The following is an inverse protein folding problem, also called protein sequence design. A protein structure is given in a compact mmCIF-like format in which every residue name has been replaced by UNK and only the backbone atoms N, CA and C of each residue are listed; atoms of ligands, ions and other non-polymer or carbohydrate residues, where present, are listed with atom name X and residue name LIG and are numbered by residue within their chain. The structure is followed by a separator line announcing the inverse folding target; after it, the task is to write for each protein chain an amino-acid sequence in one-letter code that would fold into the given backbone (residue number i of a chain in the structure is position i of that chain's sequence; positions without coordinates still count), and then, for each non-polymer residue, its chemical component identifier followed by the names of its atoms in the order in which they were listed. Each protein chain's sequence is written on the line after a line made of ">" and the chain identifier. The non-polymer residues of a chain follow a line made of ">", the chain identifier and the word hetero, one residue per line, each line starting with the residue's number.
data_IF_485297171796
#
_entry.id   IF_485297171796
#
_cell.length_a   1.000
_cell.length_b   1.000
_cell.length_c   1.000
_cell.angle_alpha   90.00
_cell.angle_beta   90.00
_cell.angle_gamma   90.00
#
_symmetry.space_group_name_H-M   'P 1'
#
loop_
_entity.id
_entity.type
_entity.pdbx_description
1 polymer ?
#
# COMPACT_ATOMS: atom_id res chain seq x y z
N UNK A 1 13.23 70.24 -9.31
CA UNK A 1 14.08 68.84 -10.26
C UNK A 1 14.58 68.95 -8.37
N UNK A 2 14.55 67.07 -8.01
CA UNK A 2 14.94 66.60 -6.94
C UNK A 2 13.93 65.29 -6.73
N UNK A 3 14.40 63.96 -7.12
CA UNK A 3 13.61 62.91 -7.01
C UNK A 3 14.57 62.60 -5.76
N UNK A 4 13.73 62.32 -4.17
CA UNK A 4 14.30 61.59 -3.05
C UNK A 4 14.36 60.16 -3.44
N UNK A 5 15.39 59.26 -2.85
CA UNK A 5 15.90 58.06 -2.79
C UNK A 5 14.47 57.42 -2.39
N UNK A 6 14.30 55.95 -3.08
CA UNK A 6 14.18 54.89 -2.56
C UNK A 6 15.72 54.00 -2.06
N UNK A 7 15.89 53.04 -1.53
CA UNK A 7 15.04 51.98 -0.86
C UNK A 7 15.30 51.44 0.28
N UNK A 8 14.01 50.70 1.00
CA UNK A 8 14.21 49.57 1.82
C UNK A 8 13.12 49.09 2.15
N UNK A 9 12.77 47.62 1.62
CA UNK A 9 12.71 46.86 2.49
C UNK A 9 11.88 45.44 2.02
N UNK A 10 13.34 44.64 1.53
CA UNK A 10 13.05 43.03 1.68
C UNK A 10 12.83 42.46 2.55
N UNK A 11 11.62 42.61 3.13
CA UNK A 11 11.53 41.60 4.73
C UNK A 11 11.78 40.52 3.93
N UNK A 12 13.24 39.53 4.21
CA UNK A 12 13.33 38.11 4.46
C UNK A 12 12.41 37.20 5.05
N UNK A 13 11.48 36.76 4.58
CA UNK A 13 10.60 35.61 5.16
C UNK A 13 11.63 34.14 5.01
N UNK A 14 11.81 34.22 6.17
CA UNK A 14 12.56 33.28 7.49
C UNK A 14 11.31 32.21 7.62
N UNK A 15 10.99 31.39 6.42
CA UNK A 15 9.94 30.39 6.94
C UNK A 15 10.89 29.58 7.59
N UNK A 16 10.31 28.75 8.82
CA UNK A 16 10.72 27.65 9.28
C UNK A 16 10.83 26.47 8.37
N UNK A 17 11.67 25.63 7.26
CA UNK A 17 11.76 24.58 7.25
C UNK A 17 11.69 23.48 8.15
N UNK A 18 10.31 23.03 8.10
CA UNK A 18 10.14 21.98 8.89
C UNK A 18 10.81 21.00 7.80
N UNK A 19 11.64 20.44 8.67
CA UNK A 19 12.51 19.08 8.24
C UNK A 19 11.39 17.97 8.63
N UNK A 20 10.61 17.78 7.54
CA UNK A 20 9.97 16.46 7.38
C UNK A 20 10.61 15.12 7.60
N UNK A 21 11.42 14.51 8.63
CA UNK A 21 11.78 14.02 9.01
C UNK A 21 11.02 12.44 8.58
N UNK A 22 11.63 11.92 7.29
CA UNK A 22 11.18 10.72 6.45
C UNK A 22 11.35 9.81 7.97
N UNK A 23 10.38 8.87 8.73
CA UNK A 23 10.74 7.99 9.06
C UNK A 23 10.90 6.37 8.31
N UNK A 24 12.08 5.46 7.96
CA UNK A 24 12.19 4.54 7.46
C UNK A 24 12.65 3.18 7.98
N UNK A 25 12.25 2.08 7.85
CA UNK A 25 13.23 1.28 8.27
C UNK A 25 12.22 -0.22 7.40
N UNK A 26 13.21 -0.91 8.11
CA UNK A 26 12.97 -2.59 7.42
C UNK A 26 12.25 -3.39 8.35
N UNK A 27 11.57 -4.00 8.13
CA UNK A 27 10.44 -5.12 8.46
C UNK A 27 11.11 -6.54 8.29
N UNK A 28 11.11 -7.22 9.76
CA UNK A 28 11.72 -8.59 9.75
C UNK A 28 10.24 -9.85 9.55
N UNK A 29 9.14 -8.76 9.92
CA UNK A 29 7.76 -9.54 9.86
C UNK A 29 6.68 -8.91 9.25
N UNK A 30 5.88 -9.87 8.56
CA UNK A 30 4.94 -8.69 7.76
C UNK A 30 4.13 -7.87 8.67
N UNK A 31 3.99 -6.48 8.07
CA UNK A 31 3.17 -5.60 8.75
C UNK A 31 3.03 -4.51 8.16
N UNK A 32 1.76 -3.42 8.88
CA UNK A 32 1.48 -2.21 7.76
C UNK A 32 1.30 -1.42 9.23
N UNK A 33 1.72 -0.08 8.95
CA UNK A 33 0.66 0.97 9.68
C UNK A 33 -0.58 0.77 9.50
N UNK A 34 -1.55 1.46 9.88
CA UNK A 34 -2.84 2.12 9.92
C UNK A 34 -2.99 3.16 10.36
N UNK A 35 -4.18 3.96 9.63
CA UNK A 35 -4.36 5.06 10.08
C UNK A 35 -4.93 5.82 11.75
N UNK A 36 -4.46 6.30 12.51
CA UNK A 36 -5.70 6.77 13.19
C UNK A 36 -7.04 6.59 13.58
N UNK A 37 -7.43 5.38 14.49
CA UNK A 37 -9.02 5.38 14.42
C UNK A 37 -9.48 3.68 14.19
N UNK A 38 -8.66 3.46 12.96
CA UNK A 38 -8.79 2.36 12.01
C UNK A 38 -8.93 1.10 13.78
N UNK A 39 -10.44 -0.13 13.10
CA UNK A 39 -10.95 -0.39 14.13
C UNK A 39 -9.77 -1.55 14.26
N UNK A 40 -9.70 -2.15 15.56
CA UNK A 40 -8.96 -2.72 16.36
C UNK A 40 -9.21 -4.73 15.41
N UNK A 41 -10.33 -4.89 15.28
CA UNK A 41 -10.90 -5.93 15.08
C UNK A 41 -10.44 -6.28 13.06
N UNK A 42 -10.46 -4.61 12.35
CA UNK A 42 -9.90 -4.52 10.96
C UNK A 42 -8.55 -5.08 10.81
N UNK A 43 -7.37 -4.58 12.05
CA UNK A 43 -6.20 -4.79 11.79
C UNK A 43 -5.60 -5.88 12.28
N UNK A 44 -6.77 -6.73 13.24
CA UNK A 44 -6.47 -8.23 13.33
C UNK A 44 -6.39 -9.12 12.18
N UNK A 45 -7.27 -8.82 11.13
CA UNK A 45 -7.28 -9.36 9.91
C UNK A 45 -6.72 -9.09 8.62
N UNK A 46 -6.28 -7.87 8.77
CA UNK A 46 -5.27 -7.44 7.63
C UNK A 46 -4.00 -8.18 8.08
N UNK A 47 -3.81 -8.32 9.82
CA UNK A 47 -2.20 -9.00 9.87
C UNK A 47 -2.49 -10.45 10.16
N UNK A 48 -3.62 -11.16 10.04
CA UNK A 48 -4.04 -12.48 10.02
C UNK A 48 -3.42 -12.94 7.92
N UNK A 49 -4.30 -11.73 7.16
CA UNK A 49 -4.29 -11.80 6.29
C UNK A 49 -2.18 -12.08 5.36
N UNK A 50 -1.16 -10.88 6.01
CA UNK A 50 -0.47 -11.12 5.67
C UNK A 50 0.53 -11.91 6.47
N UNK A 51 0.00 -12.50 7.51
CA UNK A 51 1.12 -13.48 8.40
C UNK A 51 0.41 -14.92 7.61
N UNK A 52 0.05 -15.32 6.38
CA UNK A 52 -0.43 -16.61 6.31
C UNK A 52 0.56 -17.56 6.44
N UNK A 53 0.53 -18.73 6.66
CA UNK A 53 1.79 -19.54 6.77
C UNK A 53 2.27 -20.03 5.33
N UNK A 54 1.39 -20.04 4.14
CA UNK A 54 1.55 -20.79 3.19
C UNK A 54 1.97 -19.43 2.39
N UNK A 55 2.00 -18.14 2.88
CA UNK A 55 2.91 -17.18 2.38
C UNK A 55 4.57 -17.52 2.52
N UNK A 56 5.19 -17.15 2.08
CA UNK A 56 6.70 -17.26 2.82
C UNK A 56 6.95 -15.95 2.49
N UNK A 57 6.82 -15.08 3.87
CA UNK A 57 7.53 -13.40 3.59
C UNK A 57 9.57 -13.69 3.40
N UNK A 58 9.47 -12.51 2.79
CA UNK A 58 10.97 -12.61 2.49
C UNK A 58 11.60 -11.47 3.05
N UNK A 59 10.89 -10.49 3.40
CA UNK A 59 11.22 -8.95 4.05
C UNK A 59 10.85 -8.05 3.28
N UNK A 60 10.58 -6.82 4.34
CA UNK A 60 9.94 -5.61 4.39
C UNK A 60 10.48 -4.18 4.16
N UNK A 61 9.92 -3.23 3.84
CA UNK A 61 10.73 -1.72 4.25
C UNK A 61 8.85 -0.91 4.49
N UNK A 62 9.21 -0.04 5.11
CA UNK A 62 8.27 1.07 5.28
C UNK A 62 9.19 2.43 5.00
N UNK A 63 8.43 3.37 4.77
CA UNK A 63 8.26 4.94 4.43
C UNK A 63 7.45 5.49 4.81
N UNK A 64 7.49 6.30 6.24
CA UNK A 64 6.40 7.03 6.39
C UNK A 64 4.79 6.40 6.77
N UNK A 65 3.72 6.30 6.13
CA UNK A 65 2.72 5.15 6.23
C UNK A 65 2.46 4.42 4.94
N UNK A 66 3.89 4.39 4.02
CA UNK A 66 3.84 3.46 2.95
C UNK A 66 4.69 2.77 3.15
N UNK A 67 4.24 1.57 3.19
CA UNK A 67 4.74 -0.31 3.33
C UNK A 67 4.88 -1.10 2.14
N UNK A 68 6.09 -1.77 2.03
CA UNK A 68 7.10 -2.63 0.56
C UNK A 68 7.29 -3.89 1.72
N UNK A 69 6.00 -5.08 1.05
CA UNK A 69 6.17 -6.31 1.52
C UNK A 69 6.54 -7.37 0.10
N UNK A 70 7.59 -8.15 0.37
CA UNK A 70 8.18 -9.19 -0.43
C UNK A 70 7.35 -10.90 -0.38
N UNK A 71 6.87 -11.45 -1.06
CA UNK A 71 6.53 -12.75 -0.53
C UNK A 71 7.21 -13.65 -1.84
N UNK A 72 7.12 -14.81 -1.65
CA UNK A 72 7.19 -16.09 -1.99
C UNK A 72 6.02 -17.22 -2.17
N UNK A 73 5.68 -18.19 -2.54
CA UNK A 73 4.84 -18.87 -2.87
C UNK A 73 4.08 -19.31 -4.29
N UNK A 74 3.25 -20.03 -3.96
CA UNK A 74 2.37 -20.82 -5.71
C UNK A 74 1.30 -20.06 -5.71
N UNK A 75 0.81 -20.32 -6.90
CA UNK A 75 -0.40 -19.60 -7.40
C UNK A 75 -1.84 -19.89 -6.10
N UNK A 76 -1.51 -21.09 -5.35
CA UNK A 76 -2.31 -21.45 -4.73
C UNK A 76 -2.43 -20.14 -3.21
N UNK A 77 -1.43 -20.36 -2.82
CA UNK A 77 -1.28 -19.24 -1.27
C UNK A 77 -1.28 -17.65 -2.46
N UNK A 78 -0.91 -17.37 -3.45
CA UNK A 78 -1.22 -16.11 -3.93
C UNK A 78 -2.73 -15.81 -3.97
N UNK A 79 -3.66 -16.95 -4.25
CA UNK A 79 -5.21 -16.37 -4.65
C UNK A 79 -5.78 -16.76 -3.46
N UNK A 80 -5.61 -17.21 -2.37
CA UNK A 80 -5.93 -17.71 -0.79
C UNK A 80 -5.45 -15.77 0.12
N UNK A 81 -4.10 -15.40 -0.11
CA UNK A 81 -3.60 -14.04 0.09
C UNK A 81 -4.57 -12.98 -0.27
N UNK A 82 -4.94 -12.89 -1.47
CA UNK A 82 -5.85 -12.00 -2.44
C UNK A 82 -7.23 -12.07 -1.72
N UNK A 83 -7.97 -13.64 -1.76
CA UNK A 83 -9.21 -12.84 -1.22
C UNK A 83 -9.30 -12.69 0.78
N UNK A 84 -8.00 -13.23 1.21
CA UNK A 84 -8.01 -12.67 2.57
C UNK A 84 -7.93 -11.20 2.78
N UNK A 85 -7.44 -11.12 2.17
CA UNK A 85 -7.35 -8.84 1.62
C UNK A 85 -8.94 -8.18 1.56
N UNK A 86 -9.03 -9.31 0.51
CA UNK A 86 -10.19 -8.38 -0.24
C UNK A 86 -11.32 -8.53 0.65
N UNK A 87 -11.52 -9.97 1.52
CA UNK A 87 -12.53 -9.11 2.95
C UNK A 87 -12.28 -8.53 3.81
N UNK A 88 -11.70 -7.80 4.09
CA UNK A 88 -10.53 -7.02 5.18
C UNK A 88 -11.65 -5.88 4.96
N UNK A 89 -12.31 -5.57 6.08
CA UNK A 89 -13.10 -4.29 6.06
C UNK A 89 -12.42 -2.97 5.72
N UNK A 90 -13.04 -2.20 4.71
CA UNK A 90 -12.15 -0.64 4.77
C UNK A 90 -11.09 -0.63 3.78
N UNK A 91 -10.47 -1.99 3.01
CA UNK A 91 -9.41 -2.46 2.49
C UNK A 91 -9.92 -2.47 0.91
N UNK A 92 -9.08 -1.15 0.52
CA UNK A 92 -9.29 -1.28 -1.12
C UNK A 92 -8.17 -2.32 -1.79
N UNK A 93 -8.15 -3.30 -2.40
CA UNK A 93 -7.14 -4.00 -3.32
C UNK A 93 -6.86 -3.49 -4.96
N UNK A 94 -5.76 -3.46 -5.29
CA UNK A 94 -5.65 -3.08 -6.56
C UNK A 94 -4.46 -4.40 -7.00
N UNK A 95 -4.83 -4.86 -8.03
CA UNK A 95 -3.53 -6.35 -8.79
C UNK A 95 -2.99 -5.84 -9.89
N UNK A 96 -1.74 -5.98 -10.18
CA UNK A 96 -0.89 -5.96 -11.19
C UNK A 96 -0.15 -6.72 -11.89
N UNK A 97 0.26 -7.16 -12.81
CA UNK A 97 0.78 -8.25 -13.37
C UNK A 97 2.34 -7.16 -14.27
N UNK A 98 3.57 -8.12 -13.78
CA UNK A 98 4.79 -7.06 -14.08
C UNK A 98 5.62 -8.28 -14.65
N UNK A 99 5.92 -8.06 -15.92
CA UNK A 99 6.61 -8.96 -16.78
C UNK A 99 8.49 -8.81 -16.11
N UNK A 100 8.80 -7.74 -14.93
CA UNK A 100 10.16 -7.47 -14.40
C UNK A 100 9.86 -7.70 -13.22
N UNK A 101 10.79 -8.13 -12.11
CA UNK A 101 11.04 -8.15 -10.99
C UNK A 101 10.21 -6.53 -10.36
N UNK A 102 9.31 -6.94 -9.53
CA UNK A 102 8.25 -5.79 -8.85
C UNK A 102 9.00 -4.46 -8.41
N UNK A 103 10.47 -5.13 -7.49
CA UNK A 103 11.21 -4.55 -7.32
C UNK A 103 12.97 -4.79 -7.62
N UNK A 104 13.78 -3.66 -8.61
CA UNK A 104 14.95 -4.21 -8.55
C UNK A 104 15.73 -4.94 -7.67
N UNK A 105 16.30 -5.91 -8.13
CA UNK A 105 17.34 -6.68 -6.89
C UNK A 105 17.27 -7.59 -6.02
N UNK A 106 15.25 -7.21 -5.63
CA UNK A 106 14.93 -7.96 -4.49
C UNK A 106 13.73 -9.27 -5.15
N UNK A 107 14.17 -10.35 -5.94
CA UNK A 107 13.52 -11.04 -6.67
C UNK A 107 12.26 -11.66 -5.41
N UNK A 108 10.72 -11.65 -5.59
CA UNK A 108 10.02 -11.95 -5.10
C UNK A 108 8.75 -12.77 -6.24
N UNK A 109 7.67 -13.60 -5.87
CA UNK A 109 6.68 -13.79 -6.87
C UNK A 109 5.50 -12.88 -6.57
N UNK A 110 5.27 -12.26 -5.69
CA UNK A 110 4.57 -10.98 -5.36
C UNK A 110 5.43 -9.74 -4.60
N UNK A 111 4.80 -8.66 -4.75
CA UNK A 111 5.06 -7.75 -4.25
C UNK A 111 3.87 -7.07 -3.54
N UNK A 112 3.91 -6.38 -2.54
CA UNK A 112 2.61 -5.77 -1.49
C UNK A 112 3.15 -4.46 -1.29
N UNK A 113 2.35 -3.30 -2.05
CA UNK A 113 2.27 -2.02 -1.62
C UNK A 113 1.48 -1.74 -0.60
N UNK A 114 1.41 -0.69 0.24
CA UNK A 114 0.64 -0.17 0.85
C UNK A 114 0.81 0.79 1.25
N UNK A 115 -0.72 1.66 1.36
CA UNK A 115 -0.71 3.05 1.84
C UNK A 115 -1.78 2.80 2.77
N UNK A 116 -1.05 3.51 4.23
CA UNK A 116 -2.04 3.70 5.71
C UNK A 116 -3.20 4.69 5.51
N UNK A 117 -2.80 6.04 4.62
CA UNK A 117 -3.74 6.82 4.61
C UNK A 117 -5.22 6.60 3.82
N UNK A 118 -4.93 5.60 3.03
CA UNK A 118 -6.17 5.10 1.92
C UNK A 118 -6.48 4.09 2.33
N UNK A 119 -5.71 2.94 3.35
CA UNK A 119 -6.01 1.68 3.53
C UNK A 119 -5.81 0.77 2.22
N UNK A 120 -4.91 1.21 0.97
CA UNK A 120 -5.45 0.59 -0.17
C UNK A 120 -3.72 -0.28 0.31
N UNK A 121 -4.19 -1.47 -0.49
CA UNK A 121 -3.11 -2.50 -0.89
C UNK A 121 -2.54 -2.54 -2.94
N UNK A 122 -1.44 -2.66 -3.39
CA UNK A 122 -1.13 -2.58 -4.28
C UNK A 122 -0.70 -4.33 -4.84
N UNK A 123 -1.23 -5.44 -4.80
CA UNK A 123 -0.57 -6.53 -5.09
C UNK A 123 0.13 -6.16 -6.53
N UNK A 124 1.54 -6.68 -6.92
CA UNK A 124 2.17 -6.68 -8.02
C UNK A 124 2.83 -7.95 -8.31
N UNK A 125 2.10 -8.80 -9.04
CA UNK A 125 2.34 -10.63 -9.28
C UNK A 125 3.56 -10.53 -10.78
N UNK A 126 4.57 -10.91 -9.93
CA UNK A 126 5.99 -11.16 -11.01
C UNK A 126 5.80 -12.37 -11.89
N UNK A 127 5.50 -11.98 -13.26
CA UNK A 127 5.36 -13.32 -14.40
C UNK A 127 6.34 -13.69 -14.59
N UNK A 128 7.70 -13.59 -13.88
CA UNK A 128 8.47 -14.47 -14.27
C UNK A 128 8.65 -15.58 -13.24
N UNK A 129 7.74 -15.34 -12.58
CA UNK A 129 7.86 -16.26 -11.51
C UNK A 129 7.57 -17.99 -11.94
N UNK A 130 8.29 -18.55 -11.96
CA UNK A 130 8.04 -20.19 -12.20
C UNK A 130 6.93 -21.01 -11.40
N UNK A 131 6.71 -20.19 -10.30
CA UNK A 131 5.26 -20.90 -9.52
C UNK A 131 4.45 -20.06 -9.56
N UNK A 132 4.03 -19.25 -10.24
CA UNK A 132 2.73 -18.48 -10.64
C UNK A 132 2.29 -19.12 -12.03
N UNK A 133 1.14 -20.01 -11.96
CA UNK A 133 0.48 -20.42 -13.16
C UNK A 133 -1.00 -19.55 -13.02
N UNK A 134 -0.80 -18.67 -14.07
CA UNK A 134 -1.61 -17.43 -14.40
C UNK A 134 -2.92 -17.90 -14.53
N UNK A 135 -3.04 -18.82 -15.72
CA UNK A 135 -4.41 -19.99 -16.05
C UNK A 135 -5.15 -20.36 -14.64
N UNK A 136 -4.57 -20.49 -13.49
CA UNK A 136 -5.10 -20.94 -12.11
C UNK A 136 -4.80 -20.27 -11.19
N UNK A 137 -4.88 -18.50 -11.57
CA UNK A 137 -5.29 -17.25 -10.95
C UNK A 137 -5.99 -17.08 -11.27
N UNK A 138 -6.97 -16.47 -10.22
CA UNK A 138 -8.33 -15.74 -10.01
C UNK A 138 -7.97 -14.36 -9.03
N UNK A 139 -8.86 -13.38 -9.39
CA UNK A 139 -8.99 -12.44 -8.90
C UNK A 139 -10.30 -11.98 -7.99
N UNK A 140 -9.98 -11.89 -6.37
CA UNK A 140 -11.35 -11.84 -5.32
C UNK A 140 -12.22 -11.23 -6.04
N UNK A 141 -13.48 -11.47 -6.32
CA UNK A 141 -14.71 -10.50 -6.06
C UNK A 141 -14.50 -9.29 -5.06
N UNK A 142 -14.89 -7.91 -5.68
CA UNK A 142 -15.00 -6.88 -4.99
C UNK A 142 -15.99 -6.63 -4.84
N UNK A 143 -16.77 -6.16 -4.19
CA UNK A 143 -18.12 -5.47 -4.13
C UNK A 143 -17.88 -3.98 -4.23
N UNK A 144 -18.62 -4.35 -5.08
CA UNK A 144 -18.70 -2.32 -6.07
C UNK A 144 -19.65 -1.30 -4.66
N UNK A 145 -19.39 0.08 -4.86
CA UNK A 145 -19.67 0.72 -4.41
C UNK A 145 -21.31 0.69 -3.67
N UNK A 146 -22.05 0.91 -2.79
CA UNK A 146 -23.82 0.55 -2.50
C UNK A 146 -24.35 1.77 -3.55
N UNK A 147 -25.42 1.52 -4.48
CA UNK A 147 -25.93 2.01 -5.28
C UNK A 147 -26.70 3.05 -4.21
N UNK A 148 -26.25 4.88 -4.49
CA UNK A 148 -26.74 5.84 -3.75
C UNK A 148 -28.52 5.60 -4.56
N UNK A 149 -29.45 4.81 -3.43
CA UNK A 149 -30.32 5.68 -3.99
C UNK A 149 -30.99 7.00 -3.10
N UNK A 150 -31.31 7.37 -3.95
CA UNK A 150 -31.41 9.01 -3.47
C UNK A 150 -33.02 8.77 -3.44
N UNK A 151 -33.33 9.17 -2.63
CA UNK A 151 -34.74 9.21 -1.77
C UNK A 151 -35.18 10.59 -3.02
N UNK A 152 -36.34 9.37 -3.68
CA UNK A 152 -37.46 10.32 -4.80
C UNK A 152 -37.89 11.29 -3.55
N UNK A 153 -37.90 12.84 -3.15
CA UNK A 153 -38.60 13.55 -2.39
C UNK A 153 -39.91 13.58 -3.72
N UNK A 154 -41.46 13.44 -2.79
CA UNK A 154 -42.39 13.44 -3.89
C UNK A 154 -42.28 14.91 -4.61
#
# INVERSE_FOLDING_TARGET
>A
MKPLLAPLLSAILLAPAFEARALMGELKEPGVAHAAGHPEAAQKQVRAALTRADCKFLGGRFLNSHTSLLYAGDTKALNQFLDALAKCPGVALHVSFVATDPIPGEPCDWHVGHDAHRNQFHVRVNLKSGRIKLPDLYLPEVKGPALVSTPQTP
#
